data_IF_794715970427
#
_entry.id   IF_794715970427
#
_cell.length_a   1.000
_cell.length_b   1.000
_cell.length_c   1.000
_cell.angle_alpha   90.00
_cell.angle_beta   90.00
_cell.angle_gamma   90.00
#
_symmetry.space_group_name_H-M   'P 1'
#
loop_
_entity.id
_entity.type
_entity.pdbx_description
1 polymer ?
#
# COMPACT_ATOMS: atom_id res chain seq x y z
N UNK A 1 -4.02 14.98 -10.36
CA UNK A 1 -4.02 13.69 -9.34
C UNK A 1 -3.96 11.95 -9.81
N UNK A 2 -2.51 11.35 -9.53
CA UNK A 2 -2.11 9.90 -10.31
C UNK A 2 -3.16 9.18 -9.86
N UNK A 3 -4.17 8.22 -10.55
CA UNK A 3 -5.06 7.02 -10.18
C UNK A 3 -4.07 6.24 -9.51
N UNK A 4 -4.20 6.05 -8.03
CA UNK A 4 -3.55 4.97 -7.38
C UNK A 4 -4.11 3.75 -8.29
N UNK A 5 -3.36 2.80 -8.93
CA UNK A 5 -3.79 1.49 -9.54
C UNK A 5 -3.44 0.63 -8.48
N UNK A 6 -4.56 0.13 -7.77
CA UNK A 6 -4.24 -1.10 -7.19
C UNK A 6 -3.83 -2.29 -8.28
N UNK A 7 -3.14 -3.09 -7.76
CA UNK A 7 -2.64 -4.21 -8.57
C UNK A 7 -2.82 -5.60 -7.54
N UNK A 8 -3.55 -6.60 -7.44
CA UNK A 8 -3.59 -8.06 -7.28
C UNK A 8 -2.31 -8.90 -7.48
N UNK A 9 -1.12 -9.25 -6.55
CA UNK A 9 -0.27 -10.11 -6.72
C UNK A 9 -0.46 -11.39 -5.83
N UNK A 10 -0.25 -12.84 -7.22
CA UNK A 10 -0.46 -13.73 -6.81
C UNK A 10 0.92 -14.41 -6.28
N UNK A 11 0.98 -14.88 -4.64
CA UNK A 11 2.71 -14.65 -4.33
C UNK A 11 2.32 -16.11 -3.45
N UNK A 12 3.44 -17.10 -3.60
CA UNK A 12 3.31 -18.22 -2.81
C UNK A 12 3.07 -17.79 -1.70
N UNK A 13 2.55 -18.54 -0.55
CA UNK A 13 2.40 -18.82 0.97
C UNK A 13 3.35 -18.58 1.85
N UNK A 14 4.78 -19.42 1.67
CA UNK A 14 5.87 -19.21 1.83
C UNK A 14 6.11 -17.76 1.74
N UNK A 15 6.61 -17.56 0.27
CA UNK A 15 6.78 -15.70 0.36
C UNK A 15 6.33 -14.63 0.96
N UNK A 16 4.70 -14.86 1.11
CA UNK A 16 3.73 -14.34 1.67
C UNK A 16 4.05 -14.14 2.99
N UNK A 17 4.44 -15.52 3.90
CA UNK A 17 4.92 -15.42 4.97
C UNK A 17 5.89 -14.46 5.79
N UNK A 18 6.82 -14.55 4.53
CA UNK A 18 8.36 -14.03 4.82
C UNK A 18 8.19 -12.30 4.87
N UNK A 19 7.73 -11.92 3.88
CA UNK A 19 7.08 -10.82 4.25
C UNK A 19 6.12 -10.05 4.85
N UNK A 20 5.02 -11.14 5.32
CA UNK A 20 4.71 -10.79 6.64
C UNK A 20 5.10 -10.15 8.33
N UNK A 21 6.56 -11.38 8.25
CA UNK A 21 6.73 -11.57 9.03
C UNK A 21 7.92 -10.47 9.20
N UNK A 22 8.66 -9.63 8.29
CA UNK A 22 9.42 -8.89 8.03
C UNK A 22 8.74 -7.21 8.42
N UNK A 23 7.56 -7.30 7.41
CA UNK A 23 6.62 -5.83 7.48
C UNK A 23 6.34 -5.66 9.70
N UNK A 24 6.16 -7.04 10.18
CA UNK A 24 5.43 -6.81 11.37
C UNK A 24 6.98 -6.52 12.11
N UNK A 25 7.89 -7.40 11.79
CA UNK A 25 9.15 -6.87 12.82
C UNK A 25 9.80 -5.62 12.28
N UNK A 26 9.30 -4.94 10.97
CA UNK A 26 10.08 -3.83 11.07
C UNK A 26 8.43 -2.39 11.36
N UNK A 27 7.44 -2.68 12.36
CA UNK A 27 6.43 -2.50 12.26
C UNK A 27 5.94 -1.44 11.24
N UNK A 28 5.92 -2.15 9.53
CA UNK A 28 5.38 -1.27 8.65
C UNK A 28 4.45 -1.93 7.97
N UNK A 29 3.85 -1.16 7.03
CA UNK A 29 2.49 -1.98 6.40
C UNK A 29 3.56 -3.12 5.52
N UNK A 30 2.98 -3.63 4.87
CA UNK A 30 3.15 -5.31 3.92
C UNK A 30 3.48 -4.39 2.59
N UNK A 31 2.33 -3.33 2.21
CA UNK A 31 2.14 -2.51 0.99
C UNK A 31 3.65 -1.97 0.47
N UNK A 32 4.07 -1.23 1.82
CA UNK A 32 5.45 -0.39 1.88
C UNK A 32 6.35 -1.55 1.45
N UNK A 33 6.70 -2.68 2.11
CA UNK A 33 7.77 -4.07 2.14
C UNK A 33 7.77 -4.01 0.97
N UNK A 34 6.31 -4.79 0.43
CA UNK A 34 6.59 -4.80 -1.21
C UNK A 34 7.13 -4.54 -2.17
N UNK A 35 6.57 -3.16 -2.08
CA UNK A 35 6.86 -2.55 -2.83
C UNK A 35 8.32 -2.34 -2.86
N UNK A 36 8.86 -1.89 -1.88
CA UNK A 36 10.70 -1.34 -1.98
C UNK A 36 10.88 -2.87 -2.85
N UNK A 37 11.03 -4.59 -2.16
CA UNK A 37 10.78 -5.12 -2.72
C UNK A 37 10.94 -5.29 -4.21
N UNK A 38 10.12 -4.76 -4.81
CA UNK A 38 9.46 -4.61 -6.38
C UNK A 38 10.39 -3.57 -6.74
N UNK A 39 10.32 -2.70 -6.21
CA UNK A 39 11.71 -1.47 -6.67
C UNK A 39 12.77 -1.42 -7.14
N UNK A 40 13.55 -2.44 -6.04
CA UNK A 40 14.89 -2.75 -5.55
C UNK A 40 15.07 -4.11 -6.99
N UNK A 41 13.75 -5.06 -6.97
CA UNK A 41 13.92 -5.90 -7.99
C UNK A 41 14.25 -5.66 -9.55
N UNK A 42 13.41 -4.45 -9.73
CA UNK A 42 13.19 -3.86 -10.88
C UNK A 42 14.65 -3.37 -11.21
N UNK A 43 14.88 -2.30 -10.28
CA UNK A 43 16.45 -1.73 -10.44
C UNK A 43 17.68 -2.66 -10.78
N UNK A 44 17.67 -3.61 -10.03
CA UNK A 44 18.40 -4.59 -10.39
C UNK A 44 18.19 -5.09 -11.98
N UNK A 45 17.39 -5.33 -12.51
CA UNK A 45 17.17 -5.03 -13.83
C UNK A 45 17.59 -4.42 -14.75
N UNK A 46 18.23 -2.98 -14.14
CA UNK A 46 18.34 -1.96 -14.82
C UNK A 46 16.77 -1.15 -15.37
N UNK A 47 15.89 -1.57 -14.94
CA UNK A 47 14.23 -0.65 -14.81
C UNK A 47 14.04 0.12 -14.04
N UNK A 48 14.06 1.51 -14.33
CA UNK A 48 13.68 2.46 -13.10
C UNK A 48 12.15 2.57 -13.32
N UNK A 49 11.13 1.61 -12.24
CA UNK A 49 10.09 2.10 -11.73
C UNK A 49 9.94 2.20 -10.58
N UNK A 50 8.86 3.27 -10.30
CA UNK A 50 8.44 3.96 -9.00
C UNK A 50 7.23 3.56 -8.62
N UNK A 51 6.38 2.87 -7.90
CA UNK A 51 5.41 2.62 -6.92
C UNK A 51 4.71 3.98 -6.51
N UNK A 52 3.46 4.44 -6.85
CA UNK A 52 2.65 5.03 -5.55
C UNK A 52 1.72 4.42 -4.80
N UNK A 53 1.93 3.69 -3.41
CA UNK A 53 0.77 3.64 -2.45
C UNK A 53 0.48 4.48 -1.55
N UNK A 54 -0.70 4.76 -2.40
CA UNK A 54 -2.09 5.58 -1.70
C UNK A 54 -2.31 5.13 -0.75
N UNK A 55 -1.83 5.92 0.77
CA UNK A 55 -1.89 5.78 2.12
C UNK A 55 -3.48 6.09 2.23
N UNK A 56 -4.38 6.31 1.38
CA UNK A 56 -5.74 7.19 1.88
C UNK A 56 -5.55 7.72 3.24
N UNK A 57 -5.56 9.43 2.20
CA UNK A 57 -5.13 10.62 3.05
C UNK A 57 -6.97 10.50 4.28
N UNK A 58 -6.91 11.52 5.63
CA UNK A 58 -7.64 11.50 6.41
C UNK A 58 -9.11 11.56 5.49
N UNK A 59 -9.97 10.63 5.64
CA UNK A 59 -10.94 10.80 5.59
C UNK A 59 -12.07 11.26 6.91
N UNK A 60 -12.13 12.21 7.07
CA UNK A 60 -13.31 12.56 8.09
C UNK A 60 -14.77 11.82 8.10
N UNK A 61 -14.69 10.77 9.34
CA UNK A 61 -16.06 9.89 8.54
C UNK A 61 -17.23 10.76 8.93
N UNK A 62 -17.92 11.26 7.62
CA UNK A 62 -19.39 12.49 7.82
C UNK A 62 -20.09 11.80 9.20
N UNK A 63 -19.96 12.44 10.42
CA UNK A 63 -20.67 12.09 11.98
C UNK A 63 -22.31 12.19 10.98
N UNK A 64 -23.47 11.46 11.61
CA UNK A 64 -24.80 11.77 11.05
C UNK A 64 -25.20 13.06 11.28
N UNK A 65 -24.51 13.74 12.58
CA UNK A 65 -24.64 15.14 13.03
C UNK A 65 -24.22 16.30 11.96
N UNK A 66 -24.10 16.04 10.58
CA UNK A 66 -24.21 17.04 9.78
C UNK A 66 -25.77 17.18 9.01
N UNK A 67 -26.32 16.28 8.68
CA UNK A 67 -27.56 16.31 7.80
C UNK A 67 -28.67 16.88 8.78
N UNK A 68 -28.93 17.15 10.28
CA UNK A 68 -29.52 18.02 10.52
C UNK A 68 -29.58 19.60 10.80
N UNK A 69 -28.56 20.29 10.19
CA UNK A 69 -28.51 21.64 10.26
C UNK A 69 -28.81 22.24 8.39
N UNK A 70 -29.46 21.05 7.92
CA UNK A 70 -29.99 21.90 6.21
C UNK A 70 -31.38 21.51 5.93
N UNK A 71 -31.77 21.73 7.24
CA UNK A 71 -33.67 21.97 6.94
C UNK A 71 -34.15 23.22 7.85
#
# INVERSE_FOLDING_TARGET
MAKSQSYHLKIPNEAYEVLHNIAKKERRLLADVIREALEEYTKNKGLEVSFEVDRGGYRPRKSDADEEIAD
#
